data_IF_891969832423
#
_entry.id   IF_891969832423
#
_cell.length_a   1.000
_cell.length_b   1.000
_cell.length_c   1.000
_cell.angle_alpha   90.00
_cell.angle_beta   90.00
_cell.angle_gamma   90.00
#
_symmetry.space_group_name_H-M   'P 1'
#
loop_
_entity.id
_entity.type
_entity.pdbx_description
1 polymer ?
#
# COMPACT_ATOMS: atom_id res chain seq x y z
N UNK A 1 -10.09 -9.77 -30.59
CA UNK A 1 -8.97 -10.99 -30.19
C UNK A 1 -8.25 -10.44 -28.62
N UNK A 2 -8.70 -11.48 -27.25
CA UNK A 2 -8.15 -11.09 -26.58
C UNK A 2 -6.55 -11.30 -26.83
N UNK A 3 -5.66 -10.83 -27.23
CA UNK A 3 -4.38 -10.81 -27.32
C UNK A 3 -3.09 -9.59 -27.11
N UNK A 4 -3.94 -8.75 -25.90
CA UNK A 4 -2.71 -7.77 -25.29
C UNK A 4 -2.67 -8.19 -24.15
N UNK A 5 -3.18 -8.87 -23.34
CA UNK A 5 -3.15 -9.52 -21.81
C UNK A 5 -4.06 -10.71 -21.82
N UNK A 6 -4.01 -11.35 -20.79
CA UNK A 6 -4.47 -12.46 -20.20
C UNK A 6 -5.01 -12.26 -19.65
N UNK A 7 -5.16 -10.94 -19.02
CA UNK A 7 -6.01 -10.64 -17.92
C UNK A 7 -6.16 -9.39 -17.38
N UNK A 8 -7.10 -8.52 -17.09
CA UNK A 8 -7.17 -6.74 -16.58
C UNK A 8 -6.14 -6.26 -16.06
N UNK A 9 -5.35 -7.11 -15.35
CA UNK A 9 -4.09 -6.66 -14.34
C UNK A 9 -3.20 -6.32 -15.93
N UNK A 10 -2.57 -7.59 -16.57
CA UNK A 10 -1.85 -7.49 -17.70
C UNK A 10 -2.01 -6.47 -18.71
N UNK A 11 -3.20 -6.35 -18.65
CA UNK A 11 -3.32 -5.17 -19.64
C UNK A 11 -3.36 -3.66 -19.01
N UNK A 12 -3.42 -3.61 -18.10
CA UNK A 12 -3.27 -2.32 -17.34
C UNK A 12 -1.81 -1.92 -16.92
N UNK A 13 -0.95 -3.07 -16.69
CA UNK A 13 0.16 -2.99 -16.47
C UNK A 13 1.19 -2.90 -17.76
N UNK A 14 0.52 -3.20 -19.14
CA UNK A 14 0.89 -2.92 -20.36
C UNK A 14 1.05 -1.59 -21.12
N UNK A 15 -0.75 -1.00 -20.03
CA UNK A 15 -0.99 0.14 -20.76
C UNK A 15 0.05 1.00 -19.90
N UNK A 16 0.34 0.64 -18.86
CA UNK A 16 1.44 1.33 -17.77
C UNK A 16 2.58 1.87 -18.29
N UNK A 17 3.44 0.88 -18.59
CA UNK A 17 4.47 0.27 -19.51
C UNK A 17 4.67 1.50 -20.92
N UNK A 18 3.75 1.41 -21.58
CA UNK A 18 3.50 2.28 -22.70
C UNK A 18 3.29 3.73 -22.99
N UNK A 19 3.12 3.88 -21.48
CA UNK A 19 2.67 5.66 -21.17
C UNK A 19 3.89 6.29 -20.43
N UNK A 20 4.43 5.61 -19.72
CA UNK A 20 5.89 5.45 -18.96
C UNK A 20 6.89 6.77 -19.42
N UNK A 21 7.49 7.43 -19.24
CA UNK A 21 8.34 8.16 -20.29
C UNK A 21 9.60 7.30 -19.68
N UNK A 22 10.84 7.13 -21.09
CA UNK A 22 11.65 6.07 -20.53
C UNK A 22 13.04 6.53 -20.01
N UNK A 23 12.89 8.14 -19.19
CA UNK A 23 13.64 8.34 -17.87
C UNK A 23 13.67 7.73 -16.83
N UNK A 24 12.49 7.28 -16.46
CA UNK A 24 12.40 6.37 -15.27
C UNK A 24 12.56 5.25 -15.12
N UNK A 25 13.81 4.86 -14.28
CA UNK A 25 14.05 3.12 -14.02
C UNK A 25 13.17 3.21 -12.28
N UNK A 26 13.61 1.25 -12.65
CA UNK A 26 12.74 0.85 -11.09
C UNK A 26 13.71 0.19 -10.26
N UNK A 27 13.79 0.28 -9.15
CA UNK A 27 14.90 -0.65 -8.16
C UNK A 27 14.59 -2.06 -8.49
N UNK A 28 15.47 -2.85 -8.87
CA UNK A 28 14.83 -4.06 -8.75
C UNK A 28 15.13 -4.98 -7.53
N UNK A 29 14.52 -5.81 -6.88
CA UNK A 29 15.19 -6.17 -5.37
C UNK A 29 15.71 -7.82 -6.14
N UNK A 30 17.16 -7.99 -5.86
CA UNK A 30 18.00 -9.05 -6.84
C UNK A 30 18.15 -10.27 -6.15
N UNK A 31 18.07 -11.58 -6.54
CA UNK A 31 18.15 -13.02 -5.52
C UNK A 31 19.03 -12.85 -4.44
N UNK A 32 20.44 -11.95 -4.32
CA UNK A 32 20.89 -11.80 -3.64
C UNK A 32 20.45 -10.90 -2.08
N UNK A 33 18.94 -10.37 -2.51
CA UNK A 33 18.59 -9.75 -1.37
C UNK A 33 16.98 -10.29 -1.86
N UNK A 34 16.99 -11.76 -1.51
CA UNK A 34 15.27 -11.94 -1.49
C UNK A 34 15.35 -12.13 -0.35
N UNK A 35 15.59 -12.40 0.57
CA UNK A 35 15.42 -11.70 2.39
C UNK A 35 14.63 -10.61 2.28
N UNK A 36 15.10 -9.54 1.92
CA UNK A 36 14.24 -8.41 1.50
C UNK A 36 12.68 -8.20 0.85
N UNK A 37 12.67 -8.73 -0.23
CA UNK A 37 11.58 -9.11 -1.21
C UNK A 37 10.49 -10.26 0.15
N UNK A 38 11.02 -11.17 0.72
CA UNK A 38 10.50 -11.67 1.68
C UNK A 38 9.58 -10.74 2.79
N UNK A 39 10.61 -10.41 3.08
CA UNK A 39 10.01 -9.35 4.83
C UNK A 39 8.90 -8.37 4.15
N UNK A 40 9.47 -7.65 2.63
CA UNK A 40 8.33 -6.68 2.05
C UNK A 40 7.00 -7.12 2.28
N UNK A 41 7.22 -8.43 1.07
CA UNK A 41 5.99 -9.84 0.97
C UNK A 41 4.85 -9.54 2.69
N UNK A 42 5.84 -10.13 3.72
CA UNK A 42 4.93 -10.13 4.72
C UNK A 42 4.15 -9.06 5.90
N UNK A 43 5.00 -7.95 5.29
CA UNK A 43 4.44 -6.84 6.12
C UNK A 43 2.94 -6.08 4.56
N UNK A 44 3.18 -6.60 3.68
CA UNK A 44 1.86 -5.97 2.73
C UNK A 44 0.65 -6.83 3.47
N UNK A 45 -0.14 -5.73 4.01
CA UNK A 45 -1.41 -6.23 4.35
C UNK A 45 -2.41 -5.83 3.32
N UNK A 46 -3.61 -6.20 3.09
CA UNK A 46 -5.10 -5.29 2.54
C UNK A 46 -5.35 -4.29 3.21
N UNK A 47 -6.70 -3.76 2.66
CA UNK A 47 -7.19 -2.82 3.16
C UNK A 47 -8.13 -3.06 4.65
N UNK A 48 -7.92 -1.99 5.74
CA UNK A 48 -8.70 -2.12 6.99
C UNK A 48 -9.86 -2.29 6.53
N UNK A 49 -10.22 -3.58 7.18
CA UNK A 49 -12.13 -3.64 7.38
C UNK A 49 -12.19 -3.86 9.06
N UNK A 50 -12.74 -3.00 9.67
CA UNK A 50 -12.86 -2.63 10.95
C UNK A 50 -14.55 -2.42 11.37
N UNK A 51 -14.65 -3.49 11.75
CA UNK A 51 -16.03 -3.23 12.60
C UNK A 51 -16.17 -2.50 13.72
N UNK A 52 -17.11 -1.19 13.99
CA UNK A 52 -16.37 -0.53 15.02
C UNK A 52 -17.68 -0.85 16.04
N UNK A 53 -19.10 -0.84 15.11
CA UNK A 53 -20.24 -1.31 15.78
C UNK A 53 -21.28 -2.06 14.91
N UNK A 54 -21.45 -3.41 15.19
CA UNK A 54 -22.38 -4.26 14.26
C UNK A 54 -23.30 -3.80 14.00
N UNK A 55 -24.71 -2.98 14.94
CA UNK A 55 -25.74 -2.36 14.83
C UNK A 55 -25.63 -1.32 14.91
N UNK A 56 -26.61 -0.19 14.63
CA UNK A 56 -27.04 0.54 14.94
C UNK A 56 -27.93 1.47 14.10
N UNK A 57 -28.93 1.66 15.21
CA UNK A 57 -30.20 2.09 14.51
C UNK A 57 -30.96 3.58 15.36
N UNK A 58 -31.64 3.97 14.12
CA UNK A 58 -31.59 5.60 14.79
C UNK A 58 -33.08 5.56 15.55
N UNK A 59 -32.79 6.34 16.49
CA UNK A 59 -33.61 6.47 17.56
C UNK A 59 -33.85 5.17 18.88
N UNK A 60 -32.84 4.54 18.60
CA UNK A 60 -32.26 3.37 19.72
C UNK A 60 -31.49 3.74 20.13
N UNK A 61 -30.12 3.24 19.24
CA UNK A 61 -29.20 3.69 19.70
C UNK A 61 -28.07 4.55 19.94
N UNK A 62 -27.28 4.85 21.09
CA UNK A 62 -26.69 5.70 21.69
C UNK A 62 -25.25 6.26 21.46
N UNK A 63 -24.87 7.56 21.17
CA UNK A 63 -23.75 8.12 20.59
C UNK A 63 -22.99 7.58 21.68
N UNK A 64 -23.05 7.23 22.75
CA UNK A 64 -22.04 7.29 24.03
C UNK A 64 -22.43 6.23 25.06
N UNK A 65 -23.24 5.07 24.34
CA UNK A 65 -23.91 4.54 25.64
C UNK A 65 -24.92 5.04 26.19
N UNK A 66 -25.20 3.95 27.20
CA UNK A 66 -26.19 4.96 27.93
C UNK A 66 -26.63 5.95 28.16
N UNK A 67 -25.69 6.63 28.37
CA UNK A 67 -25.87 8.43 28.88
C UNK A 67 -25.98 8.98 27.80
N UNK A 68 -25.78 8.95 26.30
CA UNK A 68 -25.38 9.45 25.22
C UNK A 68 -27.39 10.20 24.56
N UNK A 69 -27.39 10.77 23.73
CA UNK A 69 -28.44 11.44 22.68
C UNK A 69 -28.15 9.55 21.99
N UNK A 70 -29.92 9.94 21.05
CA UNK A 70 -30.05 8.53 20.39
C UNK A 70 -29.54 9.37 19.34
N UNK A 71 -28.94 8.54 18.24
CA UNK A 71 -28.44 8.58 16.85
C UNK A 71 -29.49 8.95 16.07
N UNK A 72 -29.72 10.01 15.30
CA UNK A 72 -30.75 10.63 14.37
C UNK A 72 -30.77 10.21 12.81
N UNK A 73 -29.65 9.83 12.10
CA UNK A 73 -29.17 9.36 11.18
C UNK A 73 -27.77 8.74 11.08
N UNK A 74 -27.51 8.07 10.22
CA UNK A 74 -26.85 6.87 9.78
C UNK A 74 -25.98 7.54 8.19
N UNK A 75 -24.96 7.44 8.29
CA UNK A 75 -24.44 8.25 6.92
C UNK A 75 -23.20 7.04 6.61
N UNK A 76 -23.42 6.39 5.56
CA UNK A 76 -22.16 5.93 5.08
C UNK A 76 -21.10 6.68 4.21
N UNK A 77 -20.10 6.87 3.92
CA UNK A 77 -19.35 7.20 3.25
C UNK A 77 -17.91 6.42 2.29
N UNK A 78 -17.46 6.79 1.31
CA UNK A 78 -17.10 5.87 0.63
C UNK A 78 -16.27 6.35 -0.18
N UNK A 79 -14.78 6.05 -0.52
CA UNK A 79 -13.45 6.97 -0.93
C UNK A 79 -13.36 6.86 -2.58
N UNK A 80 -13.41 7.32 -3.10
CA UNK A 80 -13.44 7.39 -4.54
C UNK A 80 -12.00 7.22 -4.59
N UNK A 81 -11.49 5.97 -5.74
CA UNK A 81 -10.95 5.38 -6.02
C UNK A 81 -9.06 5.79 -5.11
N UNK A 82 -9.73 5.15 -3.54
CA UNK A 82 -8.37 4.96 -3.08
C UNK A 82 -7.52 4.63 -2.76
N UNK A 83 -6.97 3.58 -3.86
CA UNK A 83 -5.77 3.02 -4.18
C UNK A 83 -5.04 4.10 -5.60
N UNK A 84 -5.79 4.67 -5.98
CA UNK A 84 -5.11 5.15 -7.21
C UNK A 84 -4.74 6.65 -6.45
N UNK A 85 -5.73 7.15 -5.19
CA UNK A 85 -4.57 8.20 -4.95
C UNK A 85 -3.57 7.89 -3.87
N UNK A 86 -3.82 6.62 -3.26
CA UNK A 86 -2.42 6.34 -2.54
C UNK A 86 -1.23 6.27 -2.99
N UNK A 87 -1.23 5.46 -4.25
CA UNK A 87 -0.12 5.28 -5.01
C UNK A 87 0.31 6.44 -5.66
N UNK A 88 -0.88 7.57 -5.78
CA UNK A 88 -0.50 8.82 -6.44
C UNK A 88 0.69 9.47 -5.75
N UNK A 89 0.77 9.16 -3.76
CA UNK A 89 1.49 9.72 -2.72
C UNK A 89 3.21 9.61 -3.37
N UNK A 90 3.98 10.13 -2.55
CA UNK A 90 5.15 10.15 -2.50
C UNK A 90 5.28 8.72 -2.32
N UNK A 91 6.26 7.39 -2.90
CA UNK A 91 6.18 5.70 -2.79
C UNK A 91 7.60 6.11 -2.89
N UNK A 92 8.18 5.09 -1.61
CA UNK A 92 9.87 4.52 -1.91
C UNK A 92 10.04 3.57 -2.80
N UNK A 93 10.34 4.48 -4.19
CA UNK A 93 10.71 3.58 -5.03
C UNK A 93 12.32 4.03 -5.67
N UNK A 94 13.33 4.24 -4.25
CA UNK A 94 14.61 4.23 -4.49
C UNK A 94 15.02 2.92 -4.19
N UNK A 95 16.59 2.88 -3.95
CA UNK A 95 17.26 2.03 -3.08
C UNK A 95 17.36 1.91 -1.55
N UNK A 96 16.99 0.80 -1.32
CA UNK A 96 17.13 0.35 0.28
C UNK A 96 18.20 0.67 0.70
N UNK A 97 18.31 0.89 2.31
CA UNK A 97 19.35 0.87 3.09
C UNK A 97 19.41 -0.44 4.13
N UNK A 98 20.24 -0.99 4.11
CA UNK A 98 19.59 -2.21 5.34
C UNK A 98 20.56 -2.02 6.46
N UNK A 99 19.81 -2.29 7.80
CA UNK A 99 20.51 -2.01 9.22
C UNK A 99 20.14 -3.07 9.55
N UNK A 100 21.04 -3.92 10.50
CA UNK A 100 21.20 -5.33 10.99
C UNK A 100 21.71 -5.52 12.55
N UNK A 101 21.06 -6.17 12.93
CA UNK A 101 21.50 -6.66 14.69
C UNK A 101 22.77 -6.51 14.46
N UNK A 102 23.32 -7.31 13.74
CA UNK A 102 24.44 -8.21 13.31
C UNK A 102 25.99 -7.52 13.55
N UNK A 103 25.17 -6.43 12.56
CA UNK A 103 26.25 -5.11 12.38
C UNK A 103 25.97 -3.85 13.36
N UNK A 104 25.30 -3.92 14.19
CA UNK A 104 25.30 -2.57 14.78
C UNK A 104 24.40 -1.60 14.43
N UNK A 105 23.81 -2.12 13.70
CA UNK A 105 22.84 -1.04 12.63
C UNK A 105 23.01 -0.32 11.56
N UNK A 106 24.24 -0.36 11.57
CA UNK A 106 25.39 0.24 10.53
C UNK A 106 24.88 0.23 8.97
N UNK A 107 24.55 1.41 8.09
CA UNK A 107 23.96 1.42 7.43
C UNK A 107 24.30 0.73 6.39
N UNK A 108 24.32 -0.22 5.45
CA UNK A 108 24.73 -1.54 4.19
C UNK A 108 23.87 -0.70 3.40
N UNK A 109 24.83 -0.34 2.06
CA UNK A 109 24.45 0.23 0.93
C UNK A 109 24.43 -0.96 -0.30
N UNK A 110 23.25 -1.57 -0.68
CA UNK A 110 22.97 -2.66 -1.50
C UNK A 110 23.31 -2.42 -2.39
N UNK A 111 23.12 -0.96 -3.36
CA UNK A 111 23.66 -0.89 -4.93
C UNK A 111 24.01 -0.09 -5.04
N UNK A 112 24.75 0.01 -6.41
CA UNK A 112 25.98 0.89 -6.51
C UNK A 112 25.07 2.47 -6.21
N UNK A 113 24.18 2.71 -6.89
CA UNK A 113 23.57 3.97 -6.96
C UNK A 113 22.65 4.16 -5.25
N UNK A 114 22.62 3.51 -4.12
CA UNK A 114 22.22 3.59 -2.87
C UNK A 114 22.93 4.98 -2.39
N UNK A 115 22.03 5.44 -1.56
CA UNK A 115 22.47 6.89 -1.22
C UNK A 115 23.70 6.51 0.44
N UNK A 116 24.10 6.71 0.62
CA UNK A 116 24.96 6.65 2.13
C UNK A 116 24.72 7.70 2.66
N UNK A 117 23.52 7.36 3.55
CA UNK A 117 22.83 8.25 4.78
C UNK A 117 22.97 7.66 6.01
#
# INVERSE_FOLDING_TARGET
MLKDAVSVPGLTLGYLFKTMPRAYFFSLIREKDKDLHEELRKQIVGGPSMIFHRYLEKGITKLRGEIGKAVQSLVGYDTNSLYLWAISQEMPTEYPVRRRKENDFQPEVIDRYGPVI
#
